data_IF_207982489713
#
_entry.id   IF_207982489713
#
_cell.length_a   1.000
_cell.length_b   1.000
_cell.length_c   1.000
_cell.angle_alpha   90.00
_cell.angle_beta   90.00
_cell.angle_gamma   90.00
#
_symmetry.space_group_name_H-M   'P 1'
#
loop_
_entity.id
_entity.type
_entity.pdbx_description
1 polymer ?
#
# COMPACT_ATOMS: atom_id res chain seq x y z
N UNK A 1 -25.31 26.03 41.70
CA UNK A 1 -25.86 26.31 40.55
C UNK A 1 -25.17 25.17 39.79
N UNK A 2 -25.77 23.83 39.92
CA UNK A 2 -24.67 22.80 39.14
C UNK A 2 -25.54 22.84 37.96
N UNK A 3 -24.21 23.11 36.83
CA UNK A 3 -24.45 22.32 35.44
C UNK A 3 -24.19 21.23 35.29
N UNK A 4 -25.04 20.67 34.83
CA UNK A 4 -24.51 19.39 34.03
C UNK A 4 -23.99 19.24 32.99
N UNK A 5 -22.71 18.31 32.85
CA UNK A 5 -21.73 17.73 31.75
C UNK A 5 -22.58 16.73 31.06
N UNK A 6 -22.94 16.67 29.94
CA UNK A 6 -23.37 15.95 28.78
C UNK A 6 -22.54 14.96 28.13
N UNK A 7 -22.26 14.22 28.39
CA UNK A 7 -21.57 13.14 27.79
C UNK A 7 -22.52 12.91 26.94
N UNK A 8 -21.54 13.18 25.58
CA UNK A 8 -22.10 12.98 24.64
C UNK A 8 -21.23 11.46 24.19
N UNK A 9 -21.39 10.56 24.02
CA UNK A 9 -20.96 9.31 23.83
C UNK A 9 -20.57 9.23 22.18
N UNK A 10 -19.40 9.49 21.63
CA UNK A 10 -19.54 9.35 20.15
C UNK A 10 -19.25 7.76 20.59
N UNK A 11 -20.35 7.65 19.82
CA UNK A 11 -20.25 5.58 19.24
C UNK A 11 -20.43 6.24 17.90
N UNK A 12 -19.11 5.24 17.57
CA UNK A 12 -18.51 5.37 16.86
C UNK A 12 -19.24 3.68 15.78
N UNK A 13 -20.37 4.21 14.92
CA UNK A 13 -20.97 3.75 14.03
C UNK A 13 -20.05 2.75 13.33
N UNK A 14 -19.78 1.45 13.15
CA UNK A 14 -18.72 0.18 12.16
C UNK A 14 -20.09 -0.13 11.53
N UNK A 15 -20.12 0.37 10.42
CA UNK A 15 -21.20 -0.51 9.61
C UNK A 15 -20.29 -1.37 8.96
N UNK A 16 -20.95 -2.63 9.16
CA UNK A 16 -20.38 -4.00 8.51
C UNK A 16 -20.80 -3.82 7.36
N UNK A 17 -19.89 -2.85 6.21
CA UNK A 17 -20.41 -3.85 4.58
C UNK A 17 -19.88 -4.71 4.42
N UNK A 18 -20.65 -5.85 4.49
CA UNK A 18 -20.52 -7.60 4.17
C UNK A 18 -19.79 -7.32 2.64
N UNK A 19 -19.06 -7.85 2.27
CA UNK A 19 -18.65 -8.14 1.30
C UNK A 19 -19.02 -9.23 0.92
N UNK A 20 -19.87 -9.06 -0.34
CA UNK A 20 -21.16 -10.13 -0.91
C UNK A 20 -20.01 -10.69 -1.84
N UNK A 21 -20.06 -11.89 -0.80
CA UNK A 21 -19.64 -12.84 -2.47
C UNK A 21 -20.58 -13.35 -2.82
N UNK A 22 -20.87 -13.45 -3.83
CA UNK A 22 -21.69 -13.59 -4.92
C UNK A 22 -20.76 -14.81 -5.86
N UNK A 23 -21.79 -16.17 -4.93
CA UNK A 23 -21.23 -17.44 -5.42
C UNK A 23 -22.53 -17.48 -6.58
N UNK A 24 -22.03 -17.41 -7.95
CA UNK A 24 -23.03 -17.69 -9.31
C UNK A 24 -23.08 -19.14 -9.27
N UNK A 25 -24.21 -19.93 -9.11
CA UNK A 25 -24.90 -21.11 -9.40
C UNK A 25 -25.64 -20.33 -10.59
N UNK A 26 -25.69 -21.11 -11.56
CA UNK A 26 -26.31 -20.43 -13.35
C UNK A 26 -27.42 -21.52 -13.32
N UNK A 27 -28.80 -20.79 -13.32
CA UNK A 27 -29.98 -21.41 -13.85
C UNK A 27 -31.09 -20.15 -14.40
N UNK A 28 -31.06 -19.79 -16.15
CA UNK A 28 -32.28 -19.46 -16.56
C UNK A 28 -32.69 -17.96 -16.59
N UNK A 29 -32.50 -17.30 -18.10
CA UNK A 29 -33.68 -16.59 -18.39
C UNK A 29 -34.32 -14.97 -17.80
N UNK A 30 -33.55 -14.03 -18.53
CA UNK A 30 -34.77 -13.34 -18.63
C UNK A 30 -34.04 -11.52 -18.15
N UNK A 31 -34.19 -11.08 -19.76
CA UNK A 31 -34.02 -9.96 -20.18
C UNK A 31 -33.00 -8.54 -19.30
N UNK A 32 -32.19 -7.89 -19.66
CA UNK A 32 -31.73 -6.43 -19.92
C UNK A 32 -31.19 -5.65 -19.09
N UNK A 33 -29.96 -6.39 -17.96
CA UNK A 33 -29.33 -5.02 -18.16
C UNK A 33 -27.82 -5.57 -17.88
N UNK A 34 -27.64 -4.44 -18.52
CA UNK A 34 -25.66 -4.29 -18.45
C UNK A 34 -24.86 -4.46 -16.93
N UNK A 35 -24.42 -5.31 -16.91
CA UNK A 35 -23.91 -6.00 -15.83
C UNK A 35 -22.19 -5.24 -15.90
N UNK A 36 -21.67 -5.01 -15.33
CA UNK A 36 -20.40 -4.53 -15.13
C UNK A 36 -19.91 -5.88 -15.33
N UNK A 37 -18.85 -5.54 -16.18
CA UNK A 37 -18.22 -7.16 -16.34
C UNK A 37 -16.96 -6.73 -15.11
N UNK A 38 -17.82 -7.34 -14.25
CA UNK A 38 -16.64 -8.05 -12.85
C UNK A 38 -15.71 -8.93 -13.42
N UNK A 39 -14.59 -8.35 -13.18
CA UNK A 39 -13.36 -9.26 -12.88
C UNK A 39 -13.59 -10.65 -12.09
N UNK A 40 -14.03 -11.86 -12.86
CA UNK A 40 -13.80 -12.91 -12.11
C UNK A 40 -12.22 -13.26 -11.15
N UNK A 41 -12.79 -13.22 -9.81
CA UNK A 41 -11.40 -13.05 -9.01
C UNK A 41 -10.78 -14.71 -8.74
N UNK A 42 -9.73 -14.50 -9.13
CA UNK A 42 -9.31 -16.12 -8.94
C UNK A 42 -8.61 -16.11 -7.04
N UNK A 43 -8.94 -17.32 -6.01
CA UNK A 43 -8.78 -17.04 -4.57
C UNK A 43 -7.62 -16.28 -4.75
N UNK A 44 -6.26 -17.10 -5.45
CA UNK A 44 -4.85 -16.67 -5.65
C UNK A 44 -4.75 -14.46 -5.73
N UNK A 45 -5.32 -14.01 -6.29
CA UNK A 45 -6.00 -12.65 -6.97
C UNK A 45 -6.45 -12.45 -5.67
N UNK A 46 -7.11 -12.92 -4.83
CA UNK A 46 -7.90 -12.38 -3.83
C UNK A 46 -7.13 -12.22 -1.99
N UNK A 47 -6.57 -12.92 -2.46
CA UNK A 47 -5.19 -12.97 -1.40
C UNK A 47 -4.71 -12.01 -1.42
N UNK A 48 -3.76 -11.52 -2.82
CA UNK A 48 -3.29 -10.82 -2.85
C UNK A 48 -3.41 -9.39 -3.10
N UNK A 49 -5.12 -9.25 -3.12
CA UNK A 49 -5.54 -7.84 -3.00
C UNK A 49 -5.60 -7.36 -1.39
N UNK A 50 -5.58 -8.74 -0.61
CA UNK A 50 -5.88 -8.45 0.92
C UNK A 50 -4.64 -8.15 1.46
N UNK A 51 -3.85 -9.01 1.06
CA UNK A 51 -2.03 -9.00 1.27
C UNK A 51 -1.42 -7.60 0.87
N UNK A 52 -2.11 -7.07 -0.21
CA UNK A 52 -1.73 -5.45 -0.32
C UNK A 52 -1.95 -4.44 0.30
N UNK A 53 -3.47 -4.41 0.67
CA UNK A 53 -4.15 -3.50 1.32
C UNK A 53 -4.06 -3.80 3.24
N UNK A 54 -3.08 -4.81 3.12
CA UNK A 54 -3.10 -5.04 5.01
C UNK A 54 -1.61 -4.56 5.05
N UNK A 55 -0.76 -4.61 4.16
CA UNK A 55 1.09 -3.71 4.60
C UNK A 55 0.11 -2.42 3.90
N UNK A 56 -0.38 -2.02 3.27
CA UNK A 56 -0.77 -0.58 2.90
C UNK A 56 -1.44 0.29 4.12
N UNK A 57 -2.07 -0.59 4.52
CA UNK A 57 -2.49 0.19 5.94
C UNK A 57 -1.62 -0.02 6.70
N UNK A 58 -0.93 -1.00 7.19
CA UNK A 58 0.43 -0.60 7.97
C UNK A 58 1.30 0.19 8.00
N UNK A 59 1.47 0.58 6.52
CA UNK A 59 2.61 1.95 6.45
C UNK A 59 1.69 3.13 6.76
N UNK A 60 0.50 3.57 6.23
CA UNK A 60 -0.15 4.30 6.69
C UNK A 60 -0.38 5.00 7.98
N UNK A 61 -1.07 3.64 8.81
CA UNK A 61 -0.56 4.02 10.41
C UNK A 61 0.60 4.39 10.63
N UNK A 62 1.40 3.76 10.58
CA UNK A 62 2.97 4.54 10.78
C UNK A 62 3.34 5.78 10.25
N UNK A 63 3.28 5.98 9.08
CA UNK A 63 3.00 7.49 8.47
C UNK A 63 2.62 8.47 9.56
N UNK A 64 1.37 7.86 9.80
CA UNK A 64 0.16 8.99 10.92
C UNK A 64 0.91 9.24 11.84
N UNK A 65 1.06 8.21 12.29
CA UNK A 65 1.99 8.40 13.41
C UNK A 65 3.09 9.36 13.86
N UNK A 66 3.97 8.65 12.63
CA UNK A 66 5.00 9.49 12.89
C UNK A 66 4.69 10.95 12.70
N UNK A 67 3.61 11.23 11.55
CA UNK A 67 3.33 12.79 11.37
C UNK A 67 2.51 13.53 12.50
N UNK A 68 1.57 13.01 13.24
CA UNK A 68 1.34 13.54 14.76
C UNK A 68 2.36 13.52 16.09
N UNK A 69 3.48 13.27 15.69
CA UNK A 69 4.61 13.28 16.91
C UNK A 69 4.66 14.55 16.97
N UNK A 70 5.37 15.19 15.85
CA UNK A 70 5.63 16.83 15.71
C UNK A 70 4.43 17.83 16.32
N UNK A 71 3.46 17.72 15.85
CA UNK A 71 2.41 18.58 16.32
C UNK A 71 2.28 18.41 18.14
N UNK A 72 2.15 17.56 18.19
CA UNK A 72 2.04 16.64 19.75
C UNK A 72 3.44 17.22 20.45
N UNK A 73 4.45 16.83 20.38
CA UNK A 73 5.64 17.73 20.61
C UNK A 73 6.09 19.35 20.93
N UNK A 74 5.17 19.58 19.89
CA UNK A 74 4.90 21.14 20.32
C UNK A 74 4.26 21.94 20.83
N UNK A 75 2.87 20.96 20.82
CA UNK A 75 1.77 21.28 22.28
C UNK A 75 2.23 21.12 23.52
N UNK A 76 3.32 19.92 23.69
CA UNK A 76 4.12 19.41 24.83
C UNK A 76 4.85 20.57 25.34
N UNK A 77 5.80 21.05 24.56
CA UNK A 77 6.89 21.91 24.46
C UNK A 77 6.00 23.55 24.96
N UNK A 78 5.33 24.34 24.43
CA UNK A 78 4.40 25.53 24.78
C UNK A 78 3.72 24.97 25.86
N UNK A 79 3.34 24.06 26.02
CA UNK A 79 2.49 23.68 27.95
C UNK A 79 3.68 23.93 28.47
N UNK A 80 5.09 23.37 28.34
CA UNK A 80 5.91 23.77 29.59
C UNK A 80 5.96 25.17 29.29
N UNK A 81 6.35 25.85 28.35
CA UNK A 81 7.40 27.56 28.72
C UNK A 81 6.00 27.94 29.20
N UNK A 82 4.53 27.88 29.14
CA UNK A 82 3.46 28.29 29.53
C UNK A 82 3.22 27.58 30.96
N UNK A 83 3.81 26.80 31.57
CA UNK A 83 4.19 26.49 32.99
C UNK A 83 4.93 27.40 33.64
N UNK A 84 5.93 27.83 33.31
CA UNK A 84 6.82 28.33 33.67
C UNK A 84 6.79 30.10 33.97
N UNK A 85 5.42 30.34 32.96
CA UNK A 85 5.90 31.64 33.12
C UNK A 85 4.15 31.90 33.86
N UNK A 86 3.50 31.26 33.97
CA UNK A 86 2.78 31.41 34.79
C UNK A 86 2.23 31.44 36.46
N UNK A 87 1.90 32.13 36.87
CA UNK A 87 1.93 32.67 38.19
C UNK A 87 1.66 31.36 39.05
N UNK A 88 2.59 31.09 40.04
CA UNK A 88 2.35 29.76 41.08
C UNK A 88 1.19 29.98 41.71
N UNK A 89 0.76 31.36 42.21
CA UNK A 89 -0.49 31.58 42.63
C UNK A 89 -2.05 30.93 42.18
N UNK A 90 -1.76 30.79 40.76
CA UNK A 90 -3.27 30.37 40.24
C UNK A 90 -3.34 29.10 39.85
N UNK A 91 -4.06 28.63 40.76
CA UNK A 91 -4.00 27.28 40.73
C UNK A 91 -4.95 26.26 39.70
N UNK A 92 -6.13 27.55 38.91
CA UNK A 92 -6.88 26.86 37.82
C UNK A 92 -5.78 26.94 36.49
N UNK A 93 -4.91 27.51 36.14
CA UNK A 93 -3.90 27.69 35.25
C UNK A 93 -2.91 26.42 35.55
N UNK A 94 -2.62 26.12 36.44
CA UNK A 94 -1.59 25.04 36.86
C UNK A 94 -2.31 23.91 36.61
N UNK A 95 -3.60 23.64 36.90
CA UNK A 95 -4.42 22.31 36.47
C UNK A 95 -4.31 22.11 35.22
N UNK A 96 -5.03 23.39 34.49
CA UNK A 96 -5.08 23.36 33.04
C UNK A 96 -4.05 22.81 31.93
N UNK A 97 -2.39 23.28 32.55
CA UNK A 97 -1.35 22.80 32.23
C UNK A 97 -0.97 21.35 32.52
N UNK A 98 -1.60 20.89 33.08
CA UNK A 98 -1.19 19.29 33.71
C UNK A 98 -2.22 18.96 33.31
N UNK A 99 -3.41 19.03 32.73
CA UNK A 99 -4.48 18.59 31.52
C UNK A 99 -3.97 18.12 30.30
N UNK A 100 -3.41 19.43 29.87
CA UNK A 100 -2.49 19.16 28.77
C UNK A 100 -1.56 18.48 28.35
N UNK A 101 -0.46 18.71 29.18
CA UNK A 101 0.33 17.42 29.25
C UNK A 101 0.25 16.29 29.38
N UNK A 102 -0.81 15.96 30.29
CA UNK A 102 -1.50 14.32 30.32
C UNK A 102 -2.03 14.12 28.94
N UNK A 103 -2.52 14.54 28.69
CA UNK A 103 -3.66 14.55 27.40
C UNK A 103 -2.56 14.48 26.11
N UNK A 104 -1.55 15.03 26.06
CA UNK A 104 -0.42 14.85 25.16
C UNK A 104 0.16 13.63 25.41
N UNK A 105 0.51 13.26 26.31
CA UNK A 105 1.09 11.81 26.95
C UNK A 105 0.29 10.63 26.82
N UNK A 106 -0.70 10.99 27.37
CA UNK A 106 -1.61 9.73 26.63
C UNK A 106 -2.00 9.74 25.51
N UNK A 107 -1.88 10.63 24.20
CA UNK A 107 -2.47 10.67 22.71
C UNK A 107 -1.12 9.79 21.70
N UNK A 108 0.47 10.33 22.71
CA UNK A 108 1.25 9.36 22.35
C UNK A 108 1.26 8.24 22.43
N UNK A 109 0.63 7.66 23.96
CA UNK A 109 1.04 6.43 24.30
C UNK A 109 0.13 5.61 23.20
N UNK A 110 -0.94 5.94 22.94
CA UNK A 110 -2.17 5.73 22.39
C UNK A 110 -1.92 5.33 21.16
N UNK A 111 -0.87 6.45 20.33
CA UNK A 111 -0.58 6.27 18.51
C UNK A 111 0.49 4.89 18.48
N UNK A 112 1.26 5.04 20.05
CA UNK A 112 2.37 3.78 20.35
C UNK A 112 2.13 2.53 19.55
N UNK A 113 0.72 2.60 21.05
CA UNK A 113 0.24 0.84 21.21
C UNK A 113 -0.78 0.79 20.08
N UNK A 114 -1.43 1.83 19.20
CA UNK A 114 -1.78 1.27 17.82
C UNK A 114 -1.02 0.83 16.99
N UNK A 115 -0.05 1.75 16.79
CA UNK A 115 1.02 1.11 15.70
C UNK A 115 1.81 -0.32 16.08
N UNK A 116 2.27 -0.62 17.10
CA UNK A 116 3.15 -1.47 17.86
C UNK A 116 1.94 -2.90 17.34
N UNK A 117 0.75 -3.11 18.17
CA UNK A 117 -0.38 -3.58 17.62
C UNK A 117 -0.79 -3.99 16.28
N UNK A 118 -0.60 -2.77 15.59
CA UNK A 118 -1.16 -3.11 13.90
C UNK A 118 0.12 -3.85 13.07
N UNK A 119 1.45 -3.15 13.78
CA UNK A 119 2.75 -3.66 13.14
C UNK A 119 3.05 -5.57 13.81
N UNK A 120 2.36 -5.51 14.58
CA UNK A 120 3.11 -7.19 14.57
C UNK A 120 2.96 -8.25 13.88
N UNK A 121 2.00 -8.25 13.18
CA UNK A 121 1.50 -9.24 11.49
C UNK A 121 3.00 -8.54 10.37
N UNK A 122 3.59 -7.75 10.71
CA UNK A 122 4.51 -7.05 9.16
C UNK A 122 5.27 -6.63 9.64
N UNK A 123 5.91 -5.80 10.85
CA UNK A 123 7.28 -5.39 11.17
C UNK A 123 8.28 -6.35 10.66
N UNK A 124 8.13 -7.83 10.81
CA UNK A 124 9.50 -8.91 10.65
C UNK A 124 8.82 -9.83 9.39
N UNK A 125 9.09 -9.40 7.91
CA UNK A 125 8.22 -10.45 6.84
C UNK A 125 9.14 -11.41 6.99
N UNK A 126 8.79 -12.72 7.76
CA UNK A 126 9.49 -13.99 7.87
C UNK A 126 9.60 -14.19 6.46
N UNK A 127 10.83 -15.08 5.67
CA UNK A 127 10.74 -15.30 4.55
C UNK A 127 10.75 -17.22 5.24
N UNK A 128 10.69 -17.70 4.36
CA UNK A 128 10.29 -18.92 3.48
C UNK A 128 11.68 -19.50 2.49
N UNK A 129 12.93 -19.25 2.24
CA UNK A 129 13.79 -19.38 1.22
C UNK A 129 13.98 -20.71 0.93
N UNK A 130 14.01 -20.67 -0.32
CA UNK A 130 13.88 -21.96 -1.36
C UNK A 130 14.32 -21.47 -3.04
N UNK A 131 15.39 -22.29 -3.37
CA UNK A 131 15.88 -22.42 -4.51
C UNK A 131 14.55 -22.25 -5.41
N UNK A 132 14.38 -21.26 -6.72
CA UNK A 132 13.63 -21.08 -7.73
C UNK A 132 14.67 -20.61 -9.37
N UNK A 133 14.18 -20.97 -10.11
CA UNK A 133 14.36 -20.32 -11.22
C UNK A 133 13.92 -18.49 -11.38
N UNK A 134 14.79 -17.43 -12.31
CA UNK A 134 13.83 -16.08 -12.04
C UNK A 134 13.35 -15.99 -13.32
N UNK A 135 13.76 -16.85 -13.94
CA UNK A 135 12.63 -16.34 -15.35
C UNK A 135 11.36 -17.23 -15.25
N UNK A 136 11.24 -18.20 -14.30
CA UNK A 136 9.52 -18.87 -14.10
C UNK A 136 9.10 -17.70 -13.39
N UNK A 137 9.93 -17.25 -12.11
CA UNK A 137 9.15 -16.11 -11.19
C UNK A 137 8.53 -14.99 -12.16
N UNK A 138 9.24 -14.57 -13.23
CA UNK A 138 8.78 -13.12 -14.11
C UNK A 138 7.89 -13.88 -15.25
N UNK A 139 8.11 -14.27 -15.70
CA UNK A 139 6.91 -15.20 -16.66
C UNK A 139 5.31 -15.46 -15.95
N UNK A 140 5.20 -15.98 -15.11
CA UNK A 140 4.05 -16.77 -14.12
C UNK A 140 3.74 -15.20 -13.51
N UNK A 141 4.32 -14.43 -13.18
CA UNK A 141 3.75 -13.19 -12.70
C UNK A 141 3.00 -12.41 -13.94
N UNK A 142 3.77 -12.22 -14.94
CA UNK A 142 3.28 -11.18 -15.97
C UNK A 142 2.01 -12.23 -16.67
N UNK A 143 1.92 -13.06 -17.08
CA UNK A 143 1.12 -14.47 -17.50
C UNK A 143 -0.31 -13.96 -16.77
N UNK A 144 0.15 -13.86 -15.11
CA UNK A 144 -0.96 -13.91 -14.09
C UNK A 144 -1.99 -12.66 -14.67
N UNK A 145 -0.99 -11.31 -14.30
CA UNK A 145 -1.86 -9.74 -14.75
C UNK A 145 -1.99 -9.97 -16.25
N UNK A 146 -1.86 -10.10 -17.10
CA UNK A 146 -1.74 -10.47 -18.82
C UNK A 146 -3.07 -11.03 -18.45
N UNK A 147 -3.60 -12.28 -17.76
CA UNK A 147 -5.08 -12.57 -18.65
C UNK A 147 -5.93 -12.25 -17.23
N UNK A 148 -5.35 -12.03 -15.98
CA UNK A 148 -6.78 -11.57 -14.57
C UNK A 148 -7.03 -10.21 -15.01
N UNK A 149 -6.45 -8.89 -15.20
CA UNK A 149 -6.77 -7.52 -15.20
C UNK A 149 -6.27 -6.62 -16.75
N UNK A 150 -4.52 -7.16 -17.29
CA UNK A 150 -4.39 -6.04 -18.37
C UNK A 150 -5.39 -6.36 -19.78
N UNK A 151 -5.90 -7.63 -19.75
CA UNK A 151 -6.63 -7.74 -20.97
C UNK A 151 -8.07 -7.23 -20.84
N UNK A 152 -8.97 -7.17 -19.49
CA UNK A 152 -9.74 -6.08 -19.68
C UNK A 152 -9.48 -4.49 -19.63
N UNK A 153 -8.59 -4.06 -19.08
CA UNK A 153 -8.39 -3.03 -19.30
C UNK A 153 -7.76 -2.33 -20.86
N UNK A 154 -7.80 -3.18 -21.64
CA UNK A 154 -7.25 -3.63 -23.59
C UNK A 154 -5.58 -2.57 -23.13
N UNK A 155 -5.00 -3.11 -21.85
CA UNK A 155 -3.55 -2.67 -22.02
C UNK A 155 -2.53 -3.99 -22.39
N UNK A 156 -1.75 -3.94 -23.06
CA UNK A 156 -0.81 -4.92 -23.29
C UNK A 156 0.37 -5.16 -22.52
N UNK A 157 0.93 -6.03 -22.01
CA UNK A 157 1.73 -6.46 -20.84
C UNK A 157 2.92 -7.00 -21.62
N UNK A 158 4.23 -6.18 -21.88
CA UNK A 158 5.47 -7.10 -22.76
C UNK A 158 6.33 -7.75 -21.30
N UNK A 159 7.09 -8.80 -21.55
CA UNK A 159 8.20 -8.91 -20.63
C UNK A 159 9.25 -9.03 -21.60
N UNK A 160 10.31 -8.49 -21.53
CA UNK A 160 11.31 -8.32 -21.81
C UNK A 160 12.67 -8.82 -20.74
N UNK A 161 13.14 -10.34 -20.91
CA UNK A 161 13.90 -11.04 -20.35
C UNK A 161 15.63 -10.71 -20.95
N UNK A 162 16.50 -10.19 -19.72
CA UNK A 162 18.07 -10.61 -19.96
C UNK A 162 18.23 -11.84 -18.95
N UNK A 163 17.59 -12.55 -18.56
CA UNK A 163 18.13 -13.89 -17.80
C UNK A 163 18.14 -15.02 -18.68
N UNK A 164 18.98 -15.98 -18.32
CA UNK A 164 18.99 -16.97 -19.13
C UNK A 164 18.56 -18.58 -18.14
N UNK A 165 19.10 -18.83 -16.95
CA UNK A 165 19.11 -19.76 -16.00
C UNK A 165 19.60 -19.66 -15.29
N UNK A 166 19.84 -18.04 -14.39
CA UNK A 166 19.50 -17.75 -13.19
C UNK A 166 18.52 -18.28 -12.14
N UNK A 167 19.20 -18.44 -10.86
CA UNK A 167 18.80 -19.34 -9.91
C UNK A 167 18.81 -18.52 -8.89
N UNK A 168 17.70 -18.23 -7.80
CA UNK A 168 17.72 -17.51 -6.52
C UNK A 168 17.29 -17.82 -5.26
N UNK A 169 17.99 -17.80 -4.59
CA UNK A 169 17.45 -18.53 -3.25
C UNK A 169 16.56 -17.29 -2.10
N UNK A 170 15.22 -17.46 -2.36
CA UNK A 170 14.60 -16.53 -1.55
C UNK A 170 13.18 -17.18 -1.65
N UNK A 171 12.14 -16.07 -0.87
CA UNK A 171 10.83 -16.55 -0.79
C UNK A 171 10.38 -15.95 -2.22
N UNK A 172 9.61 -17.49 -3.07
CA UNK A 172 9.52 -16.37 -4.28
C UNK A 172 7.51 -16.31 -4.14
N UNK A 173 7.09 -16.54 -3.76
CA UNK A 173 5.20 -16.41 -3.28
C UNK A 173 5.42 -14.90 -2.50
N UNK A 174 6.38 -14.23 -1.83
CA UNK A 174 6.61 -12.92 -1.25
C UNK A 174 6.85 -11.81 -3.04
N UNK A 175 8.21 -12.64 -3.36
CA UNK A 175 8.66 -11.92 -4.80
C UNK A 175 7.14 -11.88 -6.07
N UNK A 176 6.89 -13.06 -5.51
CA UNK A 176 6.21 -12.72 -6.88
C UNK A 176 4.65 -12.14 -6.26
N UNK A 177 3.91 -11.95 -5.57
CA UNK A 177 3.11 -11.25 -5.01
C UNK A 177 3.84 -9.50 -4.80
N UNK A 178 5.04 -9.08 -4.64
CA UNK A 178 5.67 -7.96 -5.41
C UNK A 178 5.41 -7.59 -6.56
N UNK A 179 5.80 -8.69 -7.44
CA UNK A 179 5.90 -8.48 -9.05
C UNK A 179 4.52 -8.13 -9.30
N UNK A 180 3.58 -8.74 -8.90
CA UNK A 180 1.85 -8.57 -9.23
C UNK A 180 1.62 -7.40 -9.05
N UNK A 181 1.72 -6.94 -7.43
CA UNK A 181 1.91 -5.13 -7.35
C UNK A 181 1.86 -4.50 -7.99
N UNK A 182 3.32 -4.52 -8.35
CA UNK A 182 3.84 -3.37 -9.29
C UNK A 182 3.30 -3.60 -10.36
N UNK A 183 3.19 -4.93 -11.12
CA UNK A 183 2.27 -4.84 -12.11
C UNK A 183 0.45 -4.55 -12.47
N UNK A 184 -0.20 -4.96 -11.83
CA UNK A 184 -1.34 -4.62 -11.39
C UNK A 184 -1.45 -2.81 -11.60
N UNK A 185 -0.41 -2.39 -10.94
CA UNK A 185 -0.46 -1.17 -10.31
C UNK A 185 -0.15 0.04 -11.39
N UNK A 186 0.53 -0.53 -11.89
CA UNK A 186 1.36 -0.51 -13.83
C UNK A 186 0.11 -0.15 -14.51
N UNK A 187 -0.94 -1.33 -14.88
CA UNK A 187 -1.93 -1.29 -15.71
C UNK A 187 -2.92 -0.35 -14.99
N UNK A 188 -3.17 -0.72 -13.72
CA UNK A 188 -4.05 0.60 -13.41
C UNK A 188 -4.12 2.04 -13.78
N UNK A 189 -3.09 2.38 -13.50
CA UNK A 189 -2.51 3.95 -13.67
C UNK A 189 -1.96 4.15 -15.51
N UNK A 190 -2.37 3.28 -16.31
CA UNK A 190 -2.25 3.25 -17.67
C UNK A 190 -3.35 3.72 -18.69
N UNK A 191 -3.98 4.32 -19.52
CA UNK A 191 -4.39 4.34 -20.76
C UNK A 191 -5.04 2.74 -21.06
N UNK A 192 -6.45 2.61 -21.44
CA UNK A 192 -6.56 1.53 -22.46
C UNK A 192 -5.67 1.97 -23.60
N UNK A 193 -5.05 0.84 -24.17
CA UNK A 193 -3.91 0.40 -25.78
C UNK A 193 -2.76 0.89 -25.08
N UNK A 194 -2.66 1.14 -23.92
CA UNK A 194 -1.31 1.04 -23.32
C UNK A 194 -0.49 -0.05 -23.14
N UNK A 195 1.15 0.13 -23.57
CA UNK A 195 2.11 -0.64 -23.01
C UNK A 195 2.54 -0.60 -21.93
N UNK A 196 2.60 -1.81 -21.08
CA UNK A 196 3.35 -1.77 -19.99
C UNK A 196 4.81 -2.65 -20.32
N UNK A 197 6.03 -2.46 -19.79
CA UNK A 197 7.00 -3.42 -20.00
C UNK A 197 7.72 -3.74 -18.58
N UNK A 198 7.77 -4.93 -18.47
CA UNK A 198 8.57 -5.65 -17.55
C UNK A 198 10.06 -5.73 -17.91
N UNK A 199 10.99 -5.57 -17.56
CA UNK A 199 12.48 -5.76 -17.90
C UNK A 199 12.88 -6.63 -17.07
N UNK A 200 13.63 -7.51 -16.96
CA UNK A 200 14.63 -8.31 -15.59
C UNK A 200 15.67 -8.35 -16.89
N UNK A 201 16.94 -8.29 -15.81
CA UNK A 201 18.23 -8.04 -15.90
C UNK A 201 19.16 -8.79 -14.29
N UNK A 202 20.29 -9.52 -14.65
CA UNK A 202 20.89 -10.01 -13.29
C UNK A 202 22.29 -9.92 -13.72
N UNK A 203 23.38 -9.37 -12.46
CA UNK A 203 24.64 -9.11 -13.07
C UNK A 203 25.27 -10.57 -11.90
N UNK A 204 26.62 -10.32 -11.49
CA UNK A 204 27.34 -11.06 -10.61
C UNK A 204 26.53 -10.57 -9.15
N UNK A 205 25.86 -9.66 -9.18
CA UNK A 205 25.75 -9.42 -7.45
C UNK A 205 24.48 -8.86 -6.96
N UNK A 206 23.37 -8.95 -8.33
CA UNK A 206 21.78 -8.98 -7.99
C UNK A 206 20.97 -8.78 -8.97
N UNK A 207 20.06 -9.16 -9.17
CA UNK A 207 19.06 -8.90 -10.00
C UNK A 207 17.86 -7.76 -9.60
N UNK A 208 17.44 -7.54 -11.20
CA UNK A 208 16.30 -6.17 -11.26
C UNK A 208 15.67 -6.77 -11.81
N UNK A 209 13.98 -5.87 -11.62
CA UNK A 209 12.67 -6.22 -12.01
C UNK A 209 12.47 -4.92 -12.66
N UNK A 210 12.46 -4.41 -13.47
CA UNK A 210 12.27 -2.80 -14.18
C UNK A 210 10.89 -2.64 -15.22
N UNK A 211 9.86 -2.25 -14.14
CA UNK A 211 8.33 -2.15 -14.96
C UNK A 211 8.50 -0.42 -15.54
N UNK A 212 8.21 -0.25 -16.63
CA UNK A 212 7.98 1.08 -17.50
C UNK A 212 6.27 1.08 -18.01
N UNK A 213 6.09 1.93 -17.34
CA UNK A 213 4.41 2.64 -17.86
C UNK A 213 4.40 3.67 -18.21
N UNK A 214 3.14 4.83 -19.03
CA UNK A 214 2.97 5.81 -18.89
C UNK A 214 1.86 6.01 -18.26
N UNK A 215 2.34 7.33 -17.34
CA UNK A 215 1.13 7.41 -16.11
C UNK A 215 0.04 8.14 -16.34
N UNK A 216 -1.18 7.90 -16.71
CA UNK A 216 -2.26 8.24 -16.71
C UNK A 216 -3.02 8.21 -15.72
N UNK A 217 -3.28 9.58 -15.03
CA UNK A 217 -3.61 9.88 -13.69
C UNK A 217 -5.48 9.60 -13.42
N UNK A 218 -6.10 9.82 -14.63
CA UNK A 218 -7.50 9.61 -14.97
C UNK A 218 -8.13 7.94 -14.75
N UNK A 219 -6.95 7.17 -15.58
CA UNK A 219 -6.97 5.92 -15.61
C UNK A 219 -7.46 5.34 -14.19
N UNK A 220 -6.61 5.97 -13.27
CA UNK A 220 -7.19 5.51 -11.80
C UNK A 220 -8.78 5.32 -10.85
N UNK A 221 -9.07 6.46 -11.53
CA UNK A 221 -10.60 7.19 -11.66
C UNK A 221 -11.40 6.19 -12.18
N UNK A 222 -11.14 5.54 -13.40
CA UNK A 222 -11.65 5.47 -14.19
C UNK A 222 -13.16 4.17 -13.98
N UNK A 223 -13.91 4.28 -13.60
CA UNK A 223 -14.74 3.13 -13.00
C UNK A 223 -15.22 2.63 -14.50
N UNK A 224 -15.36 3.06 -15.47
CA UNK A 224 -15.91 2.14 -16.51
C UNK A 224 -14.78 1.02 -16.71
N UNK A 225 -14.08 1.00 -16.09
CA UNK A 225 -12.81 -0.41 -16.33
C UNK A 225 -12.75 -0.62 -14.98
N UNK A 226 -12.30 -2.04 -14.98
CA UNK A 226 -12.55 -3.26 -13.79
C UNK A 226 -10.99 -2.78 -12.74
N UNK A 227 -11.38 -2.39 -11.65
CA UNK A 227 -9.77 -2.29 -10.60
C UNK A 227 -9.40 -3.43 -9.51
N UNK A 228 -8.44 -3.67 -9.17
CA UNK A 228 -8.39 -4.86 -8.17
C UNK A 228 -7.62 -3.70 -7.08
N UNK A 229 -7.06 -2.65 -7.31
CA UNK A 229 -7.02 -1.68 -6.52
C UNK A 229 -7.67 -0.90 -5.44
N UNK A 230 -7.42 -0.81 -4.28
CA UNK A 230 -8.83 0.02 -3.62
C UNK A 230 -9.11 1.19 -3.86
N UNK A 231 -10.35 1.70 -3.98
CA UNK A 231 -10.53 3.38 -4.01
C UNK A 231 -9.76 4.11 -3.23
N UNK A 232 -9.50 3.81 -2.22
CA UNK A 232 -8.46 4.53 -1.38
C UNK A 232 -6.92 4.83 -1.74
N UNK A 233 -6.67 3.74 -2.10
CA UNK A 233 -5.30 3.76 -2.64
C UNK A 233 -5.08 4.09 -3.97
N UNK A 234 -5.97 4.25 -4.94
CA UNK A 234 -5.83 5.02 -6.00
C UNK A 234 -5.83 6.39 -6.19
N UNK A 235 -6.37 6.95 -5.26
CA UNK A 235 -7.06 8.15 -4.86
C UNK A 235 -5.41 8.41 -4.70
N UNK A 236 -5.08 8.15 -3.35
CA UNK A 236 -3.80 8.18 -2.61
C UNK A 236 -2.70 8.69 -3.88
N UNK A 237 -2.37 7.48 -4.67
CA UNK A 237 -1.80 7.74 -5.97
C UNK A 237 -1.70 8.37 -7.20
N UNK A 238 -2.41 8.86 -7.01
CA UNK A 238 -2.96 10.42 -8.10
C UNK A 238 -2.27 11.73 -7.58
N UNK A 239 -2.40 11.58 -6.22
CA UNK A 239 -2.12 12.90 -5.17
C UNK A 239 -1.57 12.66 -4.12
N UNK A 240 -0.10 12.16 -4.79
CA UNK A 240 0.51 11.89 -3.14
C UNK A 240 0.85 13.14 -2.15
N UNK A 241 0.68 13.04 -1.08
CA UNK A 241 0.64 14.75 -0.41
C UNK A 241 2.68 14.87 -0.44
N UNK A 242 3.18 13.89 -0.68
CA UNK A 242 4.70 14.58 -0.14
C UNK A 242 5.51 14.31 -1.59
N UNK A 243 6.47 15.06 -2.06
CA UNK A 243 7.17 14.03 -3.42
C UNK A 243 7.92 13.17 -2.90
N UNK A 244 8.33 12.19 -4.07
CA UNK A 244 9.70 11.18 -3.69
C UNK A 244 8.73 10.15 -2.18
N UNK A 245 8.03 10.29 -1.75
CA UNK A 245 7.15 9.45 -1.56
C UNK A 245 6.39 8.07 -2.85
N UNK A 246 6.69 6.84 -1.85
CA UNK A 246 5.97 5.87 -2.83
C UNK A 246 4.89 5.66 -2.41
N UNK A 247 3.63 5.33 -3.74
CA UNK A 247 2.53 5.17 -2.89
C UNK A 247 2.32 4.19 -2.28
N UNK A 248 1.44 4.09 -1.46
CA UNK A 248 0.84 3.68 -0.27
C UNK A 248 0.47 1.79 -0.42
N UNK A 249 -0.05 2.06 -1.43
CA UNK A 249 -0.12 0.52 -2.16
C UNK A 249 0.76 -0.60 -2.23
N UNK A 250 1.82 0.42 -2.68
CA UNK A 250 3.25 -0.31 -2.93
C UNK A 250 4.54 -0.40 -1.59
N UNK A 251 3.41 -0.09 -0.47
CA UNK A 251 4.35 -0.25 0.71
C UNK A 251 5.08 -2.43 0.62
N UNK A 252 3.87 -3.05 0.55
CA UNK A 252 4.17 -4.51 0.10
C UNK A 252 5.47 -4.91 -0.76
N UNK A 253 5.96 -4.18 -1.97
CA UNK A 253 7.00 -4.28 -2.92
C UNK A 253 8.37 -3.55 -2.15
N UNK A 254 8.16 -2.60 -1.32
CA UNK A 254 9.25 -2.41 -0.44
C UNK A 254 9.68 -3.29 0.56
N UNK A 255 8.46 -3.62 1.59
CA UNK A 255 8.63 -4.95 2.67
C UNK A 255 9.33 -5.66 2.29
N UNK A 256 9.24 -6.32 0.78
CA UNK A 256 9.48 -7.76 0.44
C UNK A 256 11.21 -7.23 0.04
N UNK A 257 11.04 -6.35 -0.89
CA UNK A 257 12.88 -5.99 -1.35
C UNK A 257 13.52 -5.78 -0.10
N UNK A 258 13.23 -5.11 1.13
CA UNK A 258 13.93 -4.93 1.95
C UNK A 258 14.14 -6.44 3.38
N UNK A 259 13.49 -7.22 3.31
CA UNK A 259 13.65 -8.21 3.72
C UNK A 259 14.09 -9.34 3.11
N UNK A 260 14.27 -9.14 1.42
CA UNK A 260 15.80 -9.98 0.93
C UNK A 260 16.95 -8.93 0.65
N UNK A 261 17.10 -8.03 1.28
CA UNK A 261 18.46 -7.33 1.45
C UNK A 261 18.33 -6.36 0.63
N UNK A 262 17.03 -6.21 -0.03
CA UNK A 262 17.32 -4.91 -1.14
C UNK A 262 16.42 -4.17 -1.38
N UNK A 263 16.01 -3.58 -2.65
CA UNK A 263 15.74 -2.01 -2.74
C UNK A 263 14.55 -2.09 -3.90
N UNK A 264 13.01 -1.31 -3.25
CA UNK A 264 12.43 -0.80 -4.21
C UNK A 264 12.00 0.57 -4.33
N UNK A 265 12.16 0.90 -5.88
CA UNK A 265 11.60 2.12 -6.23
C UNK A 265 10.70 2.73 -6.85
N UNK A 266 10.21 3.57 -6.98
CA UNK A 266 9.12 4.43 -7.76
C UNK A 266 9.56 5.57 -8.53
N UNK A 267 9.77 5.69 -9.75
CA UNK A 267 9.92 6.78 -10.42
C UNK A 267 8.66 7.73 -10.31
N UNK A 268 9.14 9.18 -10.53
CA UNK A 268 8.04 10.21 -10.01
C UNK A 268 7.07 9.78 -11.37
N UNK A 269 5.76 9.90 -11.10
CA UNK A 269 3.76 9.93 -11.32
C UNK A 269 3.78 11.55 -12.33
N UNK A 270 3.97 11.38 -13.51
CA UNK A 270 3.37 12.81 -13.96
C UNK A 270 2.63 11.79 -15.35
N UNK A 271 1.15 12.92 -15.35
CA UNK A 271 0.74 12.52 -16.22
C UNK A 271 0.74 12.54 -17.50
N UNK A 272 1.13 11.78 -18.50
CA UNK A 272 1.52 11.43 -20.12
C UNK A 272 2.71 11.16 -19.88
N UNK A 273 3.64 10.82 -18.86
CA UNK A 273 4.93 10.65 -19.19
C UNK A 273 5.64 9.36 -18.68
N UNK A 274 6.15 9.07 -18.80
CA UNK A 274 7.20 7.35 -18.89
C UNK A 274 7.58 7.29 -16.91
N UNK A 275 6.75 6.34 -16.73
CA UNK A 275 7.32 5.89 -15.02
C UNK A 275 7.64 4.73 -14.94
N UNK A 276 8.45 4.74 -14.09
CA UNK A 276 8.85 3.27 -13.35
C UNK A 276 8.74 2.88 -12.01
N UNK A 277 8.60 1.68 -12.09
CA UNK A 277 8.92 0.84 -10.92
C UNK A 277 9.51 -0.18 -11.01
N UNK A 278 10.84 -0.41 -9.80
CA UNK A 278 12.09 -1.06 -9.89
C UNK A 278 12.11 -1.86 -8.44
N UNK A 279 12.49 -3.08 -8.21
CA UNK A 279 12.92 -3.95 -8.02
C UNK A 279 14.48 -4.40 -7.68
N UNK A 280 15.34 -4.24 -6.75
CA UNK A 280 16.41 -4.59 -6.74
C UNK A 280 17.15 -5.68 -5.52
N UNK A 281 17.20 -6.96 -5.89
CA UNK A 281 17.66 -7.67 -4.97
C UNK A 281 19.31 -8.27 -5.28
N UNK A 282 20.23 -8.57 -4.05
CA UNK A 282 20.95 -8.98 -3.92
C UNK A 282 21.20 -10.08 -3.98
N UNK A 283 22.00 -11.10 -5.32
CA UNK A 283 22.25 -12.63 -5.06
C UNK A 283 22.71 -13.11 -4.23
N UNK A 284 23.45 -12.54 -3.46
CA UNK A 284 24.03 -13.27 -2.14
C UNK A 284 23.04 -12.59 -0.84
N UNK A 285 22.34 -12.90 0.11
CA UNK A 285 21.84 -12.94 1.04
C UNK A 285 22.94 -12.24 1.92
N UNK A 286 22.83 -11.02 2.57
CA UNK A 286 23.56 -10.78 3.29
C UNK A 286 23.57 -11.46 5.03
#
# INVERSE_FOLDING_TARGET
MERAYNESSFQFHVLPERASIVTTSSTGTGSGQQAASGVSLSERTAHLCAEAALFMRDHVLSLVSHDLRGPLNAIHSWAYVLERKLDANDPAAQRAIVGIRSGVDQQVKLLETIVDTTRAGTKTLALVREPFALQALFSDSVDEVRTGLARSRGVSVAFESGLSTEQFNGDRERLAAALWLMLTFAVEASANSAKVTLASSADATAWRAVITYEATLAALDDASVPHLLEPFARTQARAPREAGRIAWVLSLCKRVAEAHGGTFEQGEMQDGQASTLALHIPLVAA
#
